data_IF_243136219309
#
_entry.id   IF_243136219309
#
_cell.length_a   1.000
_cell.length_b   1.000
_cell.length_c   1.000
_cell.angle_alpha   90.00
_cell.angle_beta   90.00
_cell.angle_gamma   90.00
#
_symmetry.space_group_name_H-M   'P 1'
#
loop_
_entity.id
_entity.type
_entity.pdbx_description
1 polymer ?
#
# COMPACT_ATOMS: atom_id res chain seq x y z
N UNK A 1 -12.49 -11.20 1.47
CA UNK A 1 -11.52 -12.39 1.70
C UNK A 1 -10.38 -11.62 2.74
N UNK A 2 -9.81 -12.58 3.74
CA UNK A 2 -8.34 -12.47 4.14
C UNK A 2 -7.24 -12.09 3.03
N UNK A 3 -6.49 -11.48 3.53
CA UNK A 3 -5.47 -11.03 2.45
C UNK A 3 -4.53 -12.95 2.04
N UNK A 4 -4.62 -12.81 0.96
CA UNK A 4 -3.81 -13.83 -0.12
C UNK A 4 -2.38 -14.09 0.33
N UNK A 5 -2.10 -14.46 1.77
CA UNK A 5 -0.17 -14.21 2.09
C UNK A 5 0.36 -15.69 1.34
N UNK A 6 -0.30 -16.33 0.33
CA UNK A 6 0.41 -17.60 -0.61
C UNK A 6 1.76 -17.05 -1.63
N UNK A 7 1.26 -15.73 -2.26
CA UNK A 7 2.40 -15.14 -2.69
C UNK A 7 3.44 -14.37 -2.29
N UNK A 8 3.74 -14.29 -0.54
CA UNK A 8 4.42 -13.61 0.23
C UNK A 8 5.64 -13.82 -0.56
N UNK A 9 7.25 -13.45 -0.64
CA UNK A 9 8.19 -14.09 -0.73
C UNK A 9 8.70 -14.79 0.57
N UNK A 10 9.12 -16.28 0.45
CA UNK A 10 8.87 -17.06 1.19
C UNK A 10 10.40 -16.83 2.96
N UNK A 11 9.44 -16.74 3.46
CA UNK A 11 9.60 -15.82 5.11
C UNK A 11 9.37 -14.80 5.01
N UNK A 12 8.79 -13.86 4.31
CA UNK A 12 8.19 -12.51 4.40
C UNK A 12 7.28 -12.61 5.28
N UNK A 13 7.48 -12.75 6.86
CA UNK A 13 6.96 -11.57 8.25
C UNK A 13 6.66 -10.36 8.16
N UNK A 14 5.91 -9.44 8.04
CA UNK A 14 6.10 -8.31 8.29
C UNK A 14 6.96 -7.71 9.26
N UNK A 15 7.40 -6.83 8.70
CA UNK A 15 8.42 -6.12 9.93
C UNK A 15 7.51 -6.17 11.73
N UNK A 16 8.33 -6.10 12.37
CA UNK A 16 7.46 -6.11 13.80
C UNK A 16 6.69 -4.62 14.35
N UNK A 17 5.87 -4.74 14.25
CA UNK A 17 4.76 -3.64 14.43
C UNK A 17 3.63 -3.02 13.09
N UNK A 18 4.04 -3.38 12.11
CA UNK A 18 3.17 -4.04 11.25
C UNK A 18 1.85 -4.76 10.94
N UNK A 19 1.10 -4.77 10.61
CA UNK A 19 -0.26 -5.65 11.03
C UNK A 19 -1.19 -5.29 9.46
N UNK A 20 -1.15 -6.25 8.79
CA UNK A 20 -2.04 -6.16 7.94
C UNK A 20 -3.25 -5.46 7.83
N UNK A 21 -3.79 -4.58 7.07
CA UNK A 21 -4.70 -3.68 7.22
C UNK A 21 -6.18 -4.35 7.12
N UNK A 22 -7.52 -4.48 7.66
CA UNK A 22 -8.53 -5.84 7.11
C UNK A 22 -9.56 -4.83 6.08
N UNK A 23 -9.11 -3.12 5.90
CA UNK A 23 -10.38 -2.74 4.72
C UNK A 23 -9.69 -2.39 3.36
N UNK A 24 -9.44 -2.47 3.04
CA UNK A 24 -9.05 -2.60 0.83
C UNK A 24 -9.96 -2.07 0.30
N UNK A 25 -9.87 -1.36 -0.86
CA UNK A 25 -11.10 -1.45 -1.83
C UNK A 25 -10.91 -2.30 -2.85
N UNK A 26 -11.30 -3.06 -3.80
CA UNK A 26 -11.48 -3.75 -4.94
C UNK A 26 -10.11 -3.70 -6.01
N UNK A 27 -10.00 -2.29 -6.22
CA UNK A 27 -8.80 -1.88 -6.79
C UNK A 27 -7.43 -2.11 -5.98
N UNK A 28 -7.01 -2.28 -4.56
CA UNK A 28 -6.09 -1.79 -3.78
C UNK A 28 -6.12 -3.51 -3.72
N UNK A 29 -7.04 -4.38 -4.31
CA UNK A 29 -6.68 -5.73 -3.54
C UNK A 29 -5.36 -6.17 -5.00
N UNK A 30 -5.20 -5.15 -5.72
CA UNK A 30 -3.90 -5.88 -6.80
C UNK A 30 -2.62 -5.64 -5.64
N UNK A 31 -2.32 -4.94 -4.84
CA UNK A 31 -1.36 -4.72 -4.28
C UNK A 31 -1.26 -5.39 -2.37
N UNK A 32 -2.65 -5.81 -2.50
CA UNK A 32 -2.92 -6.61 -0.85
C UNK A 32 -1.74 -7.86 -1.01
N UNK A 33 -1.18 -8.37 0.59
CA UNK A 33 -1.50 -7.41 1.30
C UNK A 33 -0.55 -5.97 1.74
N UNK A 34 -1.25 -4.89 2.56
CA UNK A 34 -1.30 -4.22 2.67
C UNK A 34 -0.54 -3.90 4.04
N UNK A 35 0.77 -3.33 4.40
CA UNK A 35 0.33 -3.42 6.31
C UNK A 35 0.55 -2.24 6.62
N UNK A 36 0.06 -1.79 8.05
CA UNK A 36 0.01 -0.83 8.60
C UNK A 36 0.83 -0.64 10.05
N UNK A 37 1.40 0.40 10.43
CA UNK A 37 2.16 0.37 11.86
C UNK A 37 1.99 2.29 12.19
N UNK A 38 1.71 1.78 13.45
CA UNK A 38 1.57 3.21 13.96
C UNK A 38 2.52 3.24 14.82
N UNK A 39 3.08 4.72 14.96
CA UNK A 39 3.94 5.41 15.37
C UNK A 39 3.55 6.50 16.06
N UNK A 40 2.29 6.40 17.64
CA UNK A 40 2.31 8.06 18.10
C UNK A 40 0.87 8.33 16.82
N UNK A 41 1.24 9.72 16.74
CA UNK A 41 0.98 10.90 15.75
C UNK A 41 0.73 10.31 14.30
N UNK A 42 1.53 9.66 14.08
CA UNK A 42 2.47 9.22 12.66
C UNK A 42 1.94 7.53 12.17
N UNK A 43 1.35 7.06 10.72
CA UNK A 43 1.08 6.03 10.23
C UNK A 43 2.67 5.58 9.64
N UNK A 44 2.61 4.51 8.99
CA UNK A 44 3.71 4.22 8.09
C UNK A 44 2.94 3.11 7.51
N UNK A 45 2.87 2.94 6.46
CA UNK A 45 2.54 1.31 5.24
C UNK A 45 3.58 1.36 4.67
N UNK A 46 3.31 -0.17 4.65
CA UNK A 46 3.99 -1.03 3.68
C UNK A 46 3.51 -2.33 2.67
N UNK A 47 3.90 -2.82 1.66
CA UNK A 47 3.41 -3.96 0.61
C UNK A 47 4.83 -4.53 0.86
N UNK A 48 4.22 -5.87 0.04
CA UNK A 48 5.74 -6.37 -0.76
C UNK A 48 5.46 -6.78 -2.18
N UNK A 49 6.96 -6.17 -2.68
CA UNK A 49 6.62 -6.40 -4.19
C UNK A 49 6.69 -7.63 -5.04
N UNK A 50 5.48 -7.94 -5.32
CA UNK A 50 5.51 -9.18 -5.98
C UNK A 50 5.53 -9.28 -7.27
N UNK A 51 6.19 -10.79 -8.11
CA UNK A 51 6.05 -10.58 -9.69
C UNK A 51 4.92 -10.26 -10.53
N UNK A 52 3.98 -9.77 -10.13
CA UNK A 52 2.72 -9.28 -10.51
C UNK A 52 2.67 -7.47 -10.41
N UNK A 53 3.61 -6.88 -9.86
CA UNK A 53 4.01 -5.76 -9.80
C UNK A 53 5.03 -5.04 -10.17
N UNK A 54 5.90 -5.94 -10.94
CA UNK A 54 6.98 -5.44 -11.63
C UNK A 54 6.75 -5.10 -13.14
N UNK A 55 7.56 -4.13 -13.49
CA UNK A 55 7.84 -4.14 -14.70
C UNK A 55 8.59 -4.96 -15.62
N UNK A 56 8.86 -4.66 -17.12
CA UNK A 56 9.58 -5.51 -18.00
C UNK A 56 10.79 -5.83 -17.40
N UNK A 57 11.24 -5.23 -16.47
CA UNK A 57 12.86 -4.88 -16.05
C UNK A 57 12.87 -5.89 -14.69
N UNK A 58 11.82 -6.45 -14.38
CA UNK A 58 11.83 -7.07 -13.38
C UNK A 58 11.63 -6.36 -11.97
N UNK A 59 11.41 -4.86 -12.12
CA UNK A 59 11.50 -3.83 -10.77
C UNK A 59 10.38 -3.40 -10.93
N UNK A 60 9.62 -2.83 -9.42
CA UNK A 60 8.54 -1.89 -9.20
C UNK A 60 8.03 -1.30 -10.15
N UNK A 61 7.02 -1.63 -10.76
CA UNK A 61 6.40 -0.74 -12.05
C UNK A 61 5.83 0.73 -11.46
N UNK A 62 6.37 1.95 -11.73
CA UNK A 62 5.99 2.77 -11.33
C UNK A 62 4.40 3.38 -10.92
N UNK A 63 3.75 3.12 -11.77
CA UNK A 63 1.85 2.61 -11.55
C UNK A 63 1.77 2.31 -10.64
N UNK A 64 2.40 1.32 -9.79
CA UNK A 64 1.65 0.51 -8.61
C UNK A 64 3.29 1.41 -7.91
N UNK A 65 3.54 2.00 -7.65
CA UNK A 65 4.36 2.58 -7.20
C UNK A 65 3.48 4.22 -6.12
N UNK A 66 2.54 4.39 -7.71
CA UNK A 66 1.84 5.48 -7.64
C UNK A 66 0.57 5.43 -7.04
N UNK A 67 0.05 4.06 -7.30
CA UNK A 67 -0.88 3.70 -6.56
C UNK A 67 -0.85 3.23 -5.05
N UNK A 68 0.43 2.89 -4.69
CA UNK A 68 0.54 2.75 -3.37
C UNK A 68 0.76 4.39 -2.34
N UNK A 69 0.90 5.28 -3.41
CA UNK A 69 1.48 6.38 -2.61
C UNK A 69 0.29 7.16 -2.45
N UNK A 70 -1.01 6.82 -3.36
CA UNK A 70 -2.29 7.20 -3.84
C UNK A 70 -2.92 7.07 -2.53
N UNK A 71 -2.83 5.85 -1.99
CA UNK A 71 -3.47 5.15 -1.01
C UNK A 71 -2.82 5.38 0.39
N UNK A 72 -1.77 5.91 0.36
CA UNK A 72 -1.15 6.75 1.97
C UNK A 72 -1.38 7.81 1.92
N UNK A 73 -1.55 8.88 0.87
CA UNK A 73 -2.52 10.35 0.70
C UNK A 73 -3.77 10.19 1.32
N UNK A 74 -4.37 9.24 0.79
CA UNK A 74 -5.83 8.72 1.00
C UNK A 74 -5.97 8.77 2.57
N UNK A 75 -5.09 7.92 2.71
CA UNK A 75 -5.33 7.48 4.25
C UNK A 75 -4.89 8.93 5.25
N UNK A 76 -3.97 9.49 4.55
CA UNK A 76 -3.57 10.88 5.85
C UNK A 76 -5.03 11.91 5.61
N UNK A 77 -5.16 12.03 4.61
CA UNK A 77 -6.86 13.25 4.48
C UNK A 77 -7.50 12.48 5.22
N UNK A 78 -8.11 11.38 5.16
CA UNK A 78 -9.40 10.23 5.95
C UNK A 78 -9.21 10.22 7.84
N UNK A 79 -7.72 10.76 7.90
CA UNK A 79 -7.45 10.67 9.55
C UNK A 79 -8.04 11.77 10.30
N UNK A 80 -7.84 13.01 9.28
CA UNK A 80 -8.15 14.32 9.98
C UNK A 80 -9.39 14.79 9.30
N UNK A 81 -10.06 14.46 8.58
CA UNK A 81 -11.51 14.87 8.30
C UNK A 81 -12.51 13.64 8.93
N UNK A 82 -14.10 14.30 8.62
CA UNK A 82 -15.50 13.78 9.45
C UNK A 82 -15.54 13.58 7.50
N UNK A 83 -15.40 12.73 7.03
CA UNK A 83 -15.89 12.56 5.07
C UNK A 83 -14.82 11.71 4.57
N UNK A 84 -15.19 11.76 3.20
CA UNK A 84 -14.75 11.30 1.96
C UNK A 84 -13.99 12.57 1.46
N UNK A 85 -12.98 11.83 0.83
CA UNK A 85 -12.10 12.23 0.36
C UNK A 85 -11.87 12.04 -1.47
N UNK A 86 -11.25 12.44 -2.25
CA UNK A 86 -10.82 12.06 -3.70
C UNK A 86 -9.47 12.71 -4.26
N UNK A 87 -8.84 12.26 -4.50
CA UNK A 87 -7.29 12.52 -4.79
C UNK A 87 -7.77 13.76 -6.34
N UNK A 88 -7.47 14.82 -6.46
CA UNK A 88 -7.32 15.51 -7.78
C UNK A 88 -6.51 15.60 -8.67
N UNK A 89 -5.15 15.92 -7.99
CA UNK A 89 -3.74 16.03 -8.95
C UNK A 89 -2.61 15.12 -7.80
N UNK A 90 -2.30 14.44 -8.36
CA UNK A 90 -1.12 13.54 -7.95
C UNK A 90 0.52 13.65 -8.88
N UNK A 91 1.57 14.00 -8.85
CA UNK A 91 2.99 14.27 -9.41
C UNK A 91 3.69 13.16 -8.50
N UNK A 92 4.33 12.60 -9.79
CA UNK A 92 5.41 11.50 -8.89
C UNK A 92 6.29 11.72 -9.76
N UNK A 93 7.66 12.07 -9.34
CA UNK A 93 9.03 11.41 -9.79
C UNK A 93 9.53 10.48 -9.27
N UNK A 94 10.38 9.45 -10.12
CA UNK A 94 10.67 8.64 -9.97
C UNK A 94 12.29 8.37 -10.03
N UNK A 95 13.17 7.74 -8.92
CA UNK A 95 14.66 8.11 -8.64
C UNK A 95 15.15 7.21 -9.38
#
# INVERSE_FOLDING_TARGET
MPPDDSNLPEGANPPHGFVPISHTNPFALNLAPIYECEEGPIFVRGFYVRPEHTNTAGIAHGGVMMTFADIVCARAVIQEIDGMAVTVRLISDFM
#
